data_IF_022671460919
#
_entry.id   IF_022671460919
#
_cell.length_a   1.000
_cell.length_b   1.000
_cell.length_c   1.000
_cell.angle_alpha   90.00
_cell.angle_beta   90.00
_cell.angle_gamma   90.00
#
_symmetry.space_group_name_H-M   'P 1'
#
loop_
_entity.id
_entity.type
_entity.pdbx_description
1 polymer ?
#
# COMPACT_ATOMS: atom_id res chain seq x y z
N UNK A 1 -24.58 22.19 -12.80
CA UNK A 1 -24.45 21.16 -12.16
C UNK A 1 -22.85 21.45 -11.15
N UNK A 2 -21.85 22.10 -11.82
CA UNK A 2 -20.42 22.46 -11.58
C UNK A 2 -20.72 23.41 -10.39
N UNK A 3 -21.48 24.48 -10.58
CA UNK A 3 -21.89 25.32 -9.55
C UNK A 3 -22.54 24.80 -8.06
N UNK A 4 -23.42 23.78 -8.48
CA UNK A 4 -24.02 23.54 -7.22
C UNK A 4 -23.22 22.51 -6.72
N UNK A 5 -22.37 21.79 -7.11
CA UNK A 5 -21.16 21.01 -6.54
C UNK A 5 -20.17 21.73 -5.53
N UNK A 6 -19.73 23.35 -6.39
CA UNK A 6 -18.83 23.86 -5.23
C UNK A 6 -19.76 24.44 -4.59
N UNK A 7 -21.21 24.71 -4.58
CA UNK A 7 -21.57 25.07 -3.55
C UNK A 7 -21.75 24.54 -2.10
N UNK A 8 -22.47 23.25 -2.50
CA UNK A 8 -22.19 22.48 -1.65
C UNK A 8 -21.47 22.03 -0.86
N UNK A 9 -19.89 21.87 -1.52
CA UNK A 9 -18.84 21.63 -0.89
C UNK A 9 -18.17 22.40 -0.14
N UNK A 10 -18.47 23.69 -0.25
CA UNK A 10 -18.56 25.23 0.35
C UNK A 10 -19.07 25.13 1.51
N UNK A 11 -19.98 24.74 1.66
CA UNK A 11 -20.81 24.43 3.28
C UNK A 11 -21.15 23.54 3.56
N UNK A 12 -19.29 22.27 3.37
CA UNK A 12 -18.55 21.77 4.41
C UNK A 12 -17.88 22.37 5.45
N UNK A 13 -17.43 22.36 6.42
CA UNK A 13 -16.26 22.55 7.01
C UNK A 13 -15.73 21.17 7.32
N UNK A 14 -14.75 21.42 6.43
CA UNK A 14 -13.44 20.44 6.19
C UNK A 14 -11.98 20.51 7.44
N UNK A 15 -12.52 21.49 8.45
CA UNK A 15 -12.22 21.80 9.54
C UNK A 15 -12.39 20.96 10.82
N UNK A 16 -13.79 20.68 10.70
CA UNK A 16 -14.86 20.16 11.66
C UNK A 16 -14.38 18.28 11.66
N UNK A 17 -14.13 18.44 13.04
CA UNK A 17 -13.65 16.44 12.58
C UNK A 17 -15.01 16.14 12.32
N UNK A 18 -15.84 16.15 13.29
CA UNK A 18 -17.56 15.22 12.94
C UNK A 18 -18.03 15.39 11.18
N UNK A 19 -17.68 16.43 10.65
CA UNK A 19 -17.75 16.28 9.38
C UNK A 19 -16.84 15.78 8.67
N UNK A 20 -15.54 15.74 9.12
CA UNK A 20 -14.25 15.00 8.13
C UNK A 20 -14.62 13.83 8.70
N UNK A 21 -15.48 13.11 9.46
CA UNK A 21 -15.30 11.56 9.64
C UNK A 21 -15.87 10.65 8.72
N UNK A 22 -17.37 12.01 8.81
CA UNK A 22 -18.45 11.18 7.99
C UNK A 22 -18.11 11.71 6.68
N UNK A 23 -17.54 12.45 5.72
CA UNK A 23 -17.15 12.68 4.85
C UNK A 23 -15.88 11.43 4.59
N UNK A 24 -15.25 10.73 5.41
CA UNK A 24 -14.32 9.94 5.21
C UNK A 24 -15.02 8.36 4.81
N UNK A 25 -16.32 8.24 5.57
CA UNK A 25 -17.12 6.95 5.41
C UNK A 25 -17.47 7.26 4.63
N UNK A 26 -18.05 8.27 3.87
CA UNK A 26 -19.06 8.31 2.64
C UNK A 26 -17.75 8.02 1.57
N UNK A 27 -16.79 8.59 1.54
CA UNK A 27 -15.56 8.53 0.77
C UNK A 27 -15.26 7.02 0.69
N UNK A 28 -14.89 6.39 1.56
CA UNK A 28 -14.70 4.68 1.66
C UNK A 28 -15.63 4.21 1.07
N UNK A 29 -16.70 4.09 1.40
CA UNK A 29 -17.93 3.54 0.42
C UNK A 29 -18.07 3.99 -0.90
N UNK A 30 -18.12 5.10 -0.94
CA UNK A 30 -17.80 5.48 -2.88
C UNK A 30 -16.73 4.59 -3.36
N UNK A 31 -15.70 4.61 -3.00
CA UNK A 31 -14.35 3.77 -3.40
C UNK A 31 -14.47 2.25 -3.33
N UNK A 32 -15.40 1.57 -2.39
CA UNK A 32 -16.22 0.56 -2.23
C UNK A 32 -17.12 0.09 -3.51
N UNK A 33 -18.04 0.80 -4.16
CA UNK A 33 -18.82 0.92 -5.04
C UNK A 33 -18.43 1.16 -6.23
N UNK A 34 -17.29 1.89 -6.68
CA UNK A 34 -16.47 2.11 -7.49
C UNK A 34 -15.70 0.83 -7.67
N UNK A 35 -14.96 0.09 -6.67
CA UNK A 35 -14.69 -1.48 -7.31
C UNK A 35 -15.58 -2.78 -7.70
N UNK A 36 -16.56 -2.34 -6.77
CA UNK A 36 -17.80 -3.09 -7.26
C UNK A 36 -18.49 -2.87 -8.94
N UNK A 37 -18.55 -1.71 -9.56
CA UNK A 37 -18.85 -1.42 -10.76
C UNK A 37 -17.82 -1.62 -12.07
N UNK A 38 -16.80 -1.81 -11.56
CA UNK A 38 -15.41 -2.43 -12.70
C UNK A 38 -14.49 -1.14 -12.91
N UNK A 39 -14.65 0.06 -12.45
CA UNK A 39 -13.81 0.88 -13.40
C UNK A 39 -12.50 1.54 -12.10
N UNK A 40 -12.66 0.57 -11.36
CA UNK A 40 -11.19 1.44 -10.54
C UNK A 40 -10.84 -0.03 -9.12
N UNK A 41 -11.55 -1.36 -9.45
CA UNK A 41 -11.39 -2.26 -8.82
C UNK A 41 -9.76 -2.75 -8.57
N UNK A 42 -8.91 -2.66 -9.42
CA UNK A 42 -7.67 -3.37 -9.54
C UNK A 42 -6.88 -2.22 -8.36
N UNK A 43 -7.23 -0.97 -8.05
CA UNK A 43 -6.62 -0.52 -7.36
C UNK A 43 -6.82 -0.35 -5.47
N UNK A 44 -7.96 -1.42 -5.48
CA UNK A 44 -8.18 -1.49 -4.10
C UNK A 44 -8.47 -2.92 -3.79
N UNK A 45 -7.84 -2.76 -2.24
CA UNK A 45 -7.46 -3.97 -1.56
C UNK A 45 -8.98 -4.31 -0.49
N UNK A 46 -9.51 -5.15 -0.71
CA UNK A 46 -10.63 -5.51 0.26
C UNK A 46 -10.61 -5.14 1.59
N UNK A 47 -11.33 -4.73 2.19
CA UNK A 47 -11.37 -4.18 3.49
C UNK A 47 -10.82 -5.07 4.71
N UNK A 48 -11.44 -6.46 4.57
CA UNK A 48 -11.45 -7.48 5.45
C UNK A 48 -9.67 -8.55 5.57
N UNK A 49 -9.35 -8.22 4.24
CA UNK A 49 -7.54 -8.30 3.68
C UNK A 49 -6.99 -7.47 4.97
N UNK A 50 -7.49 -6.05 4.25
CA UNK A 50 -6.23 -5.16 4.88
C UNK A 50 -6.44 -5.18 6.07
N UNK A 51 -7.62 -5.27 6.76
CA UNK A 51 -7.84 -5.41 8.31
C UNK A 51 -7.13 -6.27 8.99
N UNK A 52 -7.16 -7.42 8.53
CA UNK A 52 -6.55 -8.95 8.52
C UNK A 52 -5.08 -8.64 8.91
N UNK A 53 -4.11 -8.20 7.72
CA UNK A 53 -2.85 -7.94 7.63
C UNK A 53 -2.39 -7.17 8.98
N UNK A 54 -3.41 -5.78 8.50
CA UNK A 54 -2.71 -5.26 9.78
C UNK A 54 -2.69 -4.99 11.16
N UNK A 55 -3.79 -5.99 11.45
CA UNK A 55 -3.87 -6.68 12.80
C UNK A 55 -3.20 -7.60 12.75
N UNK A 56 -2.38 -8.82 11.86
CA UNK A 56 -1.01 -9.37 12.33
C UNK A 56 -0.05 -8.88 12.31
N UNK A 57 0.22 -7.79 11.70
CA UNK A 57 1.67 -6.93 11.48
C UNK A 57 1.73 -5.52 12.83
N UNK A 58 0.76 -5.49 13.06
CA UNK A 58 0.26 -4.46 14.40
C UNK A 58 1.39 -3.12 14.43
N UNK A 59 1.28 -2.22 13.45
CA UNK A 59 2.05 -1.39 13.35
C UNK A 59 1.77 -0.33 14.47
N UNK A 60 3.08 0.45 14.96
CA UNK A 60 2.72 1.53 15.88
C UNK A 60 3.19 2.80 15.35
N UNK A 61 3.22 3.84 16.50
CA UNK A 61 3.63 5.09 16.01
C UNK A 61 5.11 5.06 15.94
N UNK A 62 5.92 5.68 15.35
CA UNK A 62 7.30 5.71 15.09
C UNK A 62 7.99 4.80 14.61
N UNK A 63 7.28 3.45 13.82
CA UNK A 63 7.60 2.54 12.59
C UNK A 63 7.20 3.00 11.81
N UNK A 64 8.49 3.15 10.89
CA UNK A 64 8.21 3.75 8.61
C UNK A 64 7.25 2.25 8.36
N UNK A 65 6.34 2.36 8.21
CA UNK A 65 5.34 1.93 7.36
C UNK A 65 5.25 2.36 6.18
N UNK A 66 5.11 1.46 5.06
CA UNK A 66 5.54 1.59 3.59
C UNK A 66 4.62 0.95 3.01
N UNK A 67 3.59 1.84 2.17
CA UNK A 67 2.66 1.45 1.24
C UNK A 67 3.52 1.34 -0.27
N UNK A 68 4.18 0.63 -1.29
CA UNK A 68 4.73 0.53 -2.47
C UNK A 68 4.07 0.95 -3.73
N UNK A 69 2.88 0.55 -3.32
CA UNK A 69 1.98 0.57 -4.56
C UNK A 69 0.07 1.01 -3.43
N UNK A 70 0.01 1.56 -3.22
CA UNK A 70 -1.10 2.10 -2.06
C UNK A 70 -2.57 2.60 -2.67
N UNK A 71 -2.19 2.48 -3.71
CA UNK A 71 -3.94 2.63 -4.83
C UNK A 71 -4.71 3.68 -4.12
N UNK A 72 -5.96 3.74 -3.08
CA UNK A 72 -6.61 4.41 -2.76
C UNK A 72 -6.49 4.68 -1.32
N UNK A 73 -5.73 3.94 -0.75
CA UNK A 73 -4.77 4.02 0.38
C UNK A 73 -5.03 3.13 1.35
N UNK A 74 -5.74 2.11 0.95
CA UNK A 74 -6.43 1.34 1.65
C UNK A 74 -5.71 0.57 3.29
N UNK A 75 -4.46 0.38 3.13
CA UNK A 75 -3.80 -0.09 3.92
C UNK A 75 -2.85 1.11 5.24
N UNK A 76 -3.02 2.33 4.39
CA UNK A 76 -2.93 3.45 5.22
C UNK A 76 -3.75 3.77 5.79
N UNK A 77 -5.22 3.80 5.31
CA UNK A 77 -6.02 3.97 6.62
C UNK A 77 -6.81 3.16 7.48
N UNK A 78 -6.57 2.06 7.61
CA UNK A 78 -6.54 0.71 8.52
C UNK A 78 -5.45 0.64 9.33
N UNK A 79 -4.10 0.94 9.25
CA UNK A 79 -2.94 1.18 9.88
C UNK A 79 -2.96 2.29 10.56
N UNK A 80 -4.13 3.81 10.37
CA UNK A 80 -3.93 4.51 10.87
C UNK A 80 -5.27 3.98 11.86
N UNK A 81 -6.22 3.76 11.74
CA UNK A 81 -7.14 3.64 12.83
C UNK A 81 -6.58 2.64 13.61
N UNK A 82 -5.80 1.37 13.34
CA UNK A 82 -5.43 0.11 14.26
C UNK A 82 -4.48 1.00 14.72
N UNK A 83 -3.70 2.33 14.72
CA UNK A 83 -2.55 2.60 15.56
C UNK A 83 -3.67 3.72 16.27
N UNK A 84 -4.35 4.26 15.95
CA UNK A 84 -5.32 5.40 16.92
C UNK A 84 -6.34 4.75 17.78
N UNK A 85 -6.76 3.50 17.50
CA UNK A 85 -7.53 2.48 18.90
C UNK A 85 -6.54 2.00 19.78
N UNK A 86 -4.78 1.35 19.29
CA UNK A 86 -4.53 0.39 20.37
C UNK A 86 -3.37 1.35 20.99
N UNK A 87 -3.12 2.54 20.01
CA UNK A 87 -1.41 3.27 20.71
C UNK A 87 -1.41 4.57 20.76
N UNK A 88 -2.25 5.56 19.98
CA UNK A 88 -2.46 6.93 19.76
C UNK A 88 -3.02 7.68 21.36
N UNK A 89 -2.70 8.11 22.43
CA UNK A 89 -2.95 8.45 23.58
C UNK A 89 -2.88 10.03 23.12
N UNK A 90 -1.93 11.10 22.69
CA UNK A 90 -1.57 12.03 22.85
C UNK A 90 -1.74 13.01 21.51
N UNK A 91 -1.70 14.12 21.72
CA UNK A 91 -1.17 15.06 20.27
C UNK A 91 0.17 14.42 19.42
N UNK A 92 1.10 14.40 20.33
CA UNK A 92 2.52 13.58 20.12
C UNK A 92 2.74 12.60 19.58
N UNK A 93 1.80 11.41 19.67
CA UNK A 93 1.58 9.75 19.33
C UNK A 93 0.43 10.06 18.13
N UNK A 94 0.10 11.29 17.56
CA UNK A 94 -0.84 10.96 16.80
C UNK A 94 0.25 11.73 15.44
N UNK A 95 1.22 12.94 16.09
CA UNK A 95 2.08 13.23 14.67
C UNK A 95 3.17 12.11 14.77
N UNK A 96 3.74 11.43 15.74
CA UNK A 96 5.03 10.45 15.55
C UNK A 96 3.72 9.45 14.49
N UNK A 97 2.99 9.02 14.85
CA UNK A 97 2.06 8.23 13.77
C UNK A 97 2.31 8.91 12.02
N UNK A 98 1.69 10.25 12.28
CA UNK A 98 1.97 10.55 11.05
C UNK A 98 3.19 10.89 10.24
N UNK A 99 4.00 11.12 11.02
CA UNK A 99 5.36 10.93 10.82
C UNK A 99 6.05 9.90 9.93
N UNK A 100 5.18 8.74 10.06
CA UNK A 100 6.28 7.25 10.17
C UNK A 100 5.30 6.74 9.04
N UNK A 101 4.01 7.79 8.02
CA UNK A 101 3.70 6.82 7.02
C UNK A 101 4.52 7.51 5.81
N UNK A 102 4.90 6.18 5.42
CA UNK A 102 5.48 6.14 3.45
C UNK A 102 4.29 5.56 2.49
N UNK A 103 4.37 6.30 1.00
CA UNK A 103 3.32 5.54 0.14
C UNK A 103 4.38 5.97 -1.00
N UNK A 104 3.70 5.26 -2.22
CA UNK A 104 3.62 5.66 -3.68
C UNK A 104 2.70 5.10 -4.23
N UNK A 105 2.08 5.60 -5.60
CA UNK A 105 1.38 5.19 -6.44
C UNK A 105 2.00 5.72 -7.65
N UNK A 106 1.95 4.90 -8.77
CA UNK A 106 2.05 5.00 -10.13
C UNK A 106 1.02 6.05 -10.89
N UNK A 107 0.08 5.51 -10.62
CA UNK A 107 -1.25 5.83 -11.49
C UNK A 107 -1.49 7.53 -10.94
N UNK A 108 -2.42 8.30 -11.95
CA UNK A 108 -2.82 9.05 -11.18
C UNK A 108 -3.67 9.40 -10.26
N UNK A 109 -5.00 9.04 -10.93
CA UNK A 109 -6.39 8.86 -10.45
C UNK A 109 -6.27 8.16 -8.89
N UNK A 110 -5.70 6.70 -9.00
CA UNK A 110 -5.44 6.33 -7.52
C UNK A 110 -4.55 7.57 -6.83
N UNK A 111 -3.37 8.02 -6.84
CA UNK A 111 -3.06 8.59 -6.11
C UNK A 111 -3.19 10.11 -5.92
N UNK A 112 -4.36 10.60 -6.84
CA UNK A 112 -5.46 11.86 -6.32
C UNK A 112 -6.52 11.25 -5.05
N UNK A 113 -6.76 10.27 -5.72
CA UNK A 113 -7.83 9.64 -4.64
C UNK A 113 -6.82 9.02 -2.92
N UNK A 114 -6.22 8.23 -3.33
CA UNK A 114 -5.35 8.33 -2.17
C UNK A 114 -5.01 9.77 -1.39
N UNK A 115 -4.42 10.57 -2.03
CA UNK A 115 -4.42 11.81 -0.86
C UNK A 115 -5.31 12.88 -0.69
N UNK A 116 -6.71 12.71 -1.35
CA UNK A 116 -8.26 12.77 -0.83
C UNK A 116 -8.51 11.45 0.51
N UNK A 117 -8.05 10.83 0.73
CA UNK A 117 -8.31 9.91 1.35
C UNK A 117 -7.85 10.10 2.58
N UNK A 118 -6.65 10.28 2.34
CA UNK A 118 -5.72 10.85 3.74
C UNK A 118 -6.40 11.86 4.37
N UNK A 119 -6.82 13.44 3.95
CA UNK A 119 -6.71 14.44 3.93
C UNK A 119 -8.48 14.32 4.70
N UNK A 120 -9.04 13.46 4.12
CA UNK A 120 -10.33 12.94 5.03
C UNK A 120 -10.25 12.21 6.14
N UNK A 121 -9.20 11.50 6.43
CA UNK A 121 -9.03 10.52 8.10
C UNK A 121 -8.04 11.53 8.83
N UNK A 122 -7.94 13.06 8.51
CA UNK A 122 -7.40 13.62 9.43
C UNK A 122 -6.11 14.03 9.34
N UNK A 123 -5.22 13.49 8.21
CA UNK A 123 -3.48 13.70 7.66
C UNK A 123 -3.03 15.30 7.10
N UNK A 124 -2.82 15.97 8.13
CA UNK A 124 -2.32 17.10 7.82
C UNK A 124 -1.76 17.64 6.80
N UNK A 125 -0.31 16.66 6.60
CA UNK A 125 0.29 16.99 4.94
C UNK A 125 0.06 15.69 4.53
N UNK A 126 -0.87 15.33 3.13
CA UNK A 126 -0.46 14.41 2.93
C UNK A 126 0.77 14.17 1.79
N UNK A 127 1.94 14.92 1.62
CA UNK A 127 2.80 14.69 0.43
C UNK A 127 3.85 13.41 0.70
N UNK A 128 3.28 12.88 2.20
CA UNK A 128 4.62 11.09 2.19
C UNK A 128 3.72 10.14 1.02
N UNK A 129 2.30 10.53 0.00
CA UNK A 129 1.71 9.95 -0.61
C UNK A 129 2.43 10.40 -1.91
N UNK A 130 3.63 9.31 -2.49
CA UNK A 130 4.46 10.45 -3.61
C UNK A 130 3.50 9.52 -4.74
N UNK A 131 3.42 11.07 -5.70
CA UNK A 131 3.01 10.16 -7.04
C UNK A 131 4.32 9.53 -7.93
N UNK A 132 4.52 8.53 -8.10
CA UNK A 132 5.97 7.66 -8.90
C UNK A 132 5.27 6.43 -9.05
N UNK A 133 7.04 5.84 -9.42
CA UNK A 133 6.91 4.11 -10.22
C UNK A 133 7.81 3.81 -9.00
N UNK A 134 7.66 3.11 -7.55
CA UNK A 134 8.32 2.75 -6.87
C UNK A 134 9.99 2.00 -7.97
N UNK A 135 9.59 1.11 -8.93
CA UNK A 135 10.38 0.10 -9.81
C UNK A 135 11.46 0.72 -10.52
N UNK A 136 11.16 2.45 -10.77
CA UNK A 136 11.78 3.09 -11.33
C UNK A 136 13.35 3.38 -10.73
N UNK A 137 13.47 3.63 -9.65
CA UNK A 137 14.94 3.53 -9.15
C UNK A 137 16.11 2.84 -9.00
N UNK A 138 16.80 2.54 -9.13
CA UNK A 138 17.93 1.41 -9.55
C UNK A 138 18.01 0.92 -7.54
N UNK A 139 17.60 -0.12 -7.91
CA UNK A 139 17.65 -1.68 -6.77
C UNK A 139 19.10 -1.32 -6.05
N UNK A 140 20.36 -0.70 -6.39
CA UNK A 140 21.73 -0.77 -6.10
C UNK A 140 21.60 1.10 -4.99
N UNK A 141 20.80 1.67 -5.62
CA UNK A 141 20.59 2.99 -5.18
C UNK A 141 19.62 2.56 -3.77
N UNK A 142 18.91 1.97 -3.37
CA UNK A 142 18.39 1.77 -2.06
C UNK A 142 19.56 1.56 -1.00
N UNK A 143 19.60 2.71 -0.22
CA UNK A 143 20.56 2.40 1.09
C UNK A 143 19.55 1.84 2.33
N UNK A 144 20.37 1.89 3.32
CA UNK A 144 20.35 1.93 5.06
C UNK A 144 19.18 3.09 4.83
N UNK A 145 19.12 3.91 4.63
CA UNK A 145 18.56 5.13 5.07
C UNK A 145 16.75 5.27 4.20
N UNK A 146 16.88 4.19 3.24
CA UNK A 146 15.57 3.66 2.98
C UNK A 146 14.91 3.23 2.98
N UNK A 147 15.33 2.15 4.41
CA UNK A 147 14.89 0.58 5.00
C UNK A 147 13.73 1.24 5.70
N UNK A 148 13.02 0.59 5.74
CA UNK A 148 11.44 1.05 7.11
C UNK A 148 11.13 -0.28 8.08
N UNK A 149 10.62 0.15 8.87
CA UNK A 149 9.80 -1.10 9.57
C UNK A 149 9.35 -1.84 9.64
N UNK A 150 8.42 -1.36 8.54
CA UNK A 150 6.87 -2.13 7.90
C UNK A 150 6.90 -2.38 6.89
N UNK A 151 6.69 -3.11 5.70
CA UNK A 151 6.18 -3.12 4.58
C UNK A 151 4.50 -3.94 4.84
N UNK A 152 3.31 -2.48 4.48
CA UNK A 152 1.90 -3.61 4.32
C UNK A 152 1.30 -2.96 2.92
N UNK A 153 1.38 -3.79 1.83
CA UNK A 153 1.08 -3.68 0.33
C UNK A 153 0.38 -4.96 -0.67
N UNK A 154 0.01 -4.37 -1.45
CA UNK A 154 -0.79 -5.13 -2.45
C UNK A 154 -0.13 -5.11 -3.68
N UNK A 155 1.09 -5.00 -4.38
CA UNK A 155 1.09 -4.57 -5.54
C UNK A 155 0.45 -5.54 -6.93
N UNK A 156 0.82 -4.94 -7.68
CA UNK A 156 -0.31 -5.15 -9.03
C UNK A 156 -0.01 -6.39 -9.38
N UNK A 157 -0.73 -7.40 -9.66
CA UNK A 157 -0.69 -9.05 -9.84
C UNK A 157 -0.30 -9.20 -11.77
N UNK A 158 0.16 -10.07 -12.26
CA UNK A 158 0.41 -10.25 -13.59
C UNK A 158 0.39 -9.20 -14.63
N UNK A 159 0.84 -7.80 -14.32
CA UNK A 159 1.28 -6.61 -15.04
C UNK A 159 3.31 -7.41 -15.90
N UNK A 160 3.27 -6.82 -17.10
CA UNK A 160 4.72 -6.60 -17.43
C UNK A 160 4.78 -4.95 -16.95
N UNK A 161 5.54 -4.73 -16.10
CA UNK A 161 6.41 -3.93 -15.91
C UNK A 161 6.90 -3.01 -17.58
N UNK A 162 7.25 -1.40 -17.61
CA UNK A 162 7.92 -0.66 -18.70
C UNK A 162 8.92 -1.52 -19.25
N UNK A 163 9.32 -1.09 -20.46
CA UNK A 163 10.37 -1.67 -21.29
C UNK A 163 11.34 -1.12 -20.67
N UNK A 164 12.83 -1.46 -19.77
CA UNK A 164 13.72 -1.13 -19.47
C UNK A 164 13.75 -1.26 -17.29
N UNK A 165 12.27 -1.33 -17.03
CA UNK A 165 12.19 -1.05 -15.55
C UNK A 165 13.15 -2.24 -15.20
N UNK A 166 13.63 -3.50 -16.15
CA UNK A 166 14.09 -4.47 -15.38
C UNK A 166 15.73 -4.22 -14.99
N UNK A 167 16.16 -3.38 -15.95
CA UNK A 167 17.60 -3.21 -16.48
C UNK A 167 17.84 -2.36 -14.92
N UNK A 168 17.04 -1.58 -14.22
CA UNK A 168 17.31 -1.18 -13.35
C UNK A 168 17.66 -2.38 -11.52
N UNK A 169 17.55 -3.41 -12.07
CA UNK A 169 17.48 -4.78 -11.12
C UNK A 169 18.96 -5.66 -11.64
N UNK A 170 19.49 -6.57 -10.49
CA UNK A 170 20.33 -7.07 -10.53
C UNK A 170 19.87 -8.35 -11.42
N UNK A 171 21.42 -8.90 -12.34
CA UNK A 171 20.84 -9.70 -13.45
C UNK A 171 20.22 -10.83 -13.31
N UNK A 172 20.83 -11.39 -12.45
CA UNK A 172 19.90 -12.81 -11.58
C UNK A 172 18.19 -12.39 -10.88
N UNK A 173 17.61 -11.12 -10.56
CA UNK A 173 16.41 -10.76 -10.58
C UNK A 173 15.58 -10.17 -11.98
N UNK A 174 16.81 -9.85 -13.09
CA UNK A 174 15.73 -9.53 -14.04
C UNK A 174 14.90 -10.15 -14.50
N UNK A 175 13.35 -9.50 -14.67
CA UNK A 175 12.10 -10.02 -15.00
C UNK A 175 11.02 -9.25 -15.58
N UNK A 176 10.43 -9.39 -16.30
CA UNK A 176 8.90 -8.54 -16.64
C UNK A 176 7.75 -8.30 -16.00
N UNK A 177 8.10 -9.57 -14.64
CA UNK A 177 6.92 -9.86 -13.90
C UNK A 177 6.98 -8.82 -12.71
N UNK A 178 6.20 -8.16 -12.66
CA UNK A 178 6.00 -6.79 -11.76
C UNK A 178 6.08 -7.11 -10.56
N UNK A 179 5.08 -8.32 -9.69
CA UNK A 179 5.13 -9.10 -8.61
C UNK A 179 6.75 -9.31 -7.50
N UNK A 180 7.20 -9.98 -8.95
CA UNK A 180 8.63 -10.61 -8.98
C UNK A 180 9.79 -9.30 -8.68
N UNK A 181 9.88 -8.05 -9.11
CA UNK A 181 10.79 -7.00 -8.74
C UNK A 181 9.96 -6.42 -7.48
N UNK A 182 8.64 -6.30 -7.35
CA UNK A 182 8.45 -5.36 -5.94
C UNK A 182 9.02 -6.90 -4.61
N UNK A 183 8.93 -7.94 -5.08
CA UNK A 183 9.54 -8.90 -3.48
C UNK A 183 10.97 -8.67 -3.66
N UNK A 184 11.57 -8.99 -4.77
CA UNK A 184 13.37 -8.17 -4.60
C UNK A 184 13.63 -7.09 -3.67
N UNK A 185 12.65 -6.17 -4.14
CA UNK A 185 12.44 -4.84 -3.69
C UNK A 185 12.45 -5.09 -2.01
N UNK A 186 11.29 -5.50 -1.60
CA UNK A 186 10.85 -5.50 -0.17
C UNK A 186 11.96 -6.30 0.39
N UNK A 187 12.65 -7.49 0.14
CA UNK A 187 13.80 -7.74 0.91
C UNK A 187 14.78 -6.70 1.35
N UNK A 188 15.17 -6.19 -0.21
CA UNK A 188 16.11 -4.87 0.23
C UNK A 188 15.84 -3.48 1.51
N UNK A 189 14.44 -3.19 1.16
CA UNK A 189 13.94 -2.27 1.71
C UNK A 189 13.51 -2.11 3.58
N UNK A 190 13.15 -3.75 3.85
CA UNK A 190 13.07 -3.99 5.16
C UNK A 190 14.18 -3.79 6.11
N UNK A 191 14.08 -3.35 7.25
CA UNK A 191 15.10 -3.47 8.23
C UNK A 191 15.24 -4.96 9.30
N UNK A 192 16.80 -4.96 9.10
CA UNK A 192 16.81 -6.03 9.60
C UNK A 192 15.67 -6.19 11.44
N UNK A 193 14.47 -7.29 11.56
CA UNK A 193 14.21 -7.04 12.49
C UNK A 193 12.41 -6.26 12.03
N UNK A 194 12.17 -5.96 11.35
CA UNK A 194 11.03 -5.55 10.26
C UNK A 194 10.15 -6.45 9.93
N UNK A 195 8.67 -6.05 9.81
CA UNK A 195 7.50 -6.76 9.56
C UNK A 195 7.31 -6.79 8.37
N UNK A 196 6.83 -7.60 7.23
CA UNK A 196 5.73 -7.32 6.10
C UNK A 196 5.25 -8.12 5.67
N UNK A 197 3.37 -7.24 5.82
CA UNK A 197 2.42 -8.37 4.70
C UNK A 197 2.26 -8.05 3.62
N UNK A 198 2.52 -8.98 2.34
CA UNK A 198 2.37 -8.79 1.10
C UNK A 198 1.28 -9.41 0.56
N UNK A 199 0.64 -8.74 -0.44
CA UNK A 199 0.07 -9.82 -1.14
C UNK A 199 0.32 -10.44 -2.42
N UNK A 200 0.32 -11.37 -2.83
CA UNK A 200 1.15 -11.80 -4.02
C UNK A 200 0.26 -12.71 -4.86
N UNK A 201 0.58 -12.98 -6.02
CA UNK A 201 0.19 -14.12 -6.84
C UNK A 201 0.65 -15.29 -6.19
N UNK A 202 -0.43 -16.62 -6.68
CA UNK A 202 -0.04 -17.75 -6.49
C UNK A 202 1.28 -18.54 -7.01
N UNK A 203 1.39 -18.03 -7.95
CA UNK A 203 2.91 -17.81 -8.82
C UNK A 203 4.41 -17.40 -8.42
N UNK A 204 4.10 -16.68 -7.67
CA UNK A 204 5.28 -16.18 -6.75
C UNK A 204 5.84 -17.95 -6.01
N UNK A 205 4.94 -18.22 -5.48
CA UNK A 205 5.11 -19.77 -4.69
C UNK A 205 5.94 -20.65 -5.81
N UNK A 206 5.02 -21.03 -6.69
CA UNK A 206 5.08 -22.55 -7.61
C UNK A 206 6.41 -21.66 -8.69
N UNK A 207 6.52 -20.84 -9.50
CA UNK A 207 7.01 -20.48 -10.32
C UNK A 207 8.99 -21.00 -10.69
N UNK A 208 9.05 -21.18 -11.59
CA UNK A 208 10.66 -21.54 -11.74
C UNK A 208 11.89 -19.96 -12.21
N UNK A 209 13.02 -20.63 -11.97
CA UNK A 209 13.91 -19.35 -12.90
C UNK A 209 14.01 -17.62 -11.47
N UNK A 210 13.65 -17.31 -12.04
CA UNK A 210 14.20 -16.01 -11.29
C UNK A 210 13.02 -16.07 -9.60
N UNK A 211 11.74 -16.58 -9.84
CA UNK A 211 11.08 -16.66 -8.63
C UNK A 211 11.85 -17.78 -7.58
N UNK A 212 13.01 -18.98 -8.02
CA UNK A 212 13.38 -19.79 -7.49
C UNK A 212 14.84 -18.84 -6.61
N UNK A 213 14.95 -18.31 -6.94
CA UNK A 213 16.09 -17.45 -6.45
C UNK A 213 15.38 -16.40 -6.01
N UNK A 214 14.36 -15.52 -5.94
CA UNK A 214 13.47 -15.08 -4.99
C UNK A 214 13.39 -15.83 -3.57
N UNK A 215 12.60 -16.71 -3.79
CA UNK A 215 12.29 -18.10 -2.73
C UNK A 215 13.65 -17.89 -1.89
N UNK A 216 14.64 -18.38 -2.27
CA UNK A 216 15.67 -18.87 -1.62
C UNK A 216 16.01 -17.58 -1.16
N UNK A 217 16.66 -16.13 -1.84
CA UNK A 217 17.02 -15.10 -0.86
C UNK A 217 16.01 -14.84 0.02
N UNK A 218 14.69 -14.87 0.06
CA UNK A 218 13.71 -14.45 0.97
C UNK A 218 13.88 -15.27 1.97
N UNK A 219 14.09 -16.80 1.94
CA UNK A 219 14.29 -17.62 2.86
C UNK A 219 15.88 -17.24 3.94
N UNK A 220 16.39 -16.83 3.63
CA UNK A 220 18.25 -16.42 3.41
C UNK A 220 18.16 -15.30 4.58
N UNK A 221 17.45 -14.17 3.86
CA UNK A 221 17.46 -12.76 4.68
C UNK A 221 16.22 -12.81 5.42
N UNK A 222 15.52 -13.71 5.46
CA UNK A 222 14.00 -13.18 6.15
C UNK A 222 13.22 -14.25 6.63
N UNK A 223 12.52 -13.87 7.96
CA UNK A 223 11.47 -15.79 8.30
C UNK A 223 10.26 -15.40 7.86
N UNK A 224 10.09 -16.24 6.93
CA UNK A 224 8.67 -16.39 6.21
C UNK A 224 8.00 -17.41 7.05
N UNK A 225 7.05 -16.63 8.08
CA UNK A 225 6.98 -17.81 9.43
C UNK A 225 5.30 -17.93 8.45
N UNK A 226 4.75 -17.24 7.60
CA UNK A 226 2.65 -17.21 7.62
C UNK A 226 2.80 -17.42 6.22
N UNK A 227 1.99 -17.85 5.45
CA UNK A 227 1.38 -17.98 4.14
C UNK A 227 -0.13 -18.28 4.33
N UNK A 228 -0.69 -17.50 3.78
CA UNK A 228 -2.49 -17.34 4.21
C UNK A 228 -2.53 -17.63 2.18
N UNK A 229 -3.31 -18.30 2.08
CA UNK A 229 -3.84 -18.50 0.83
C UNK A 229 -5.70 -17.76 0.99
N UNK A 230 -5.66 -16.94 0.07
CA UNK A 230 -7.60 -16.14 -0.07
C UNK A 230 -7.71 -17.06 -0.71
N UNK A 231 -9.15 -16.83 -0.71
CA UNK A 231 -10.06 -17.28 -1.57
C UNK A 231 -10.53 -16.92 -2.92
N UNK A 232 -10.26 -17.91 -3.79
CA UNK A 232 -10.04 -17.22 -5.70
C UNK A 232 -11.51 -16.37 -6.12
N UNK A 233 -12.26 -15.85 -4.86
CA UNK A 233 -13.00 -14.90 -5.10
C UNK A 233 -12.95 -13.21 -4.31
N UNK A 234 -11.93 -13.42 -3.82
CA UNK A 234 -11.75 -12.00 -2.92
C UNK A 234 -11.11 -11.13 -3.96
N UNK A 235 -10.14 -11.17 -4.94
CA UNK A 235 -9.83 -9.99 -5.90
C UNK A 235 -10.95 -10.05 -7.16
N UNK A 236 -11.62 -10.83 -7.13
CA UNK A 236 -12.88 -10.75 -8.37
C UNK A 236 -13.26 -9.65 -8.59
N UNK A 237 -14.01 -9.00 -9.34
CA UNK A 237 -13.61 -9.80 -10.95
C UNK A 237 -12.23 -9.23 -11.61
N UNK A 238 -11.61 -8.99 -10.78
CA UNK A 238 -10.10 -8.35 -11.28
C UNK A 238 -8.90 -9.32 -11.54
N UNK A 239 -8.94 -9.99 -10.46
CA UNK A 239 -7.80 -11.11 -10.66
C UNK A 239 -8.54 -12.63 -10.24
N UNK A 240 -8.38 -13.49 -11.30
CA UNK A 240 -8.80 -15.22 -10.76
C UNK A 240 -7.22 -15.31 -10.57
N UNK A 241 -6.78 -15.47 -8.98
CA UNK A 241 -6.43 -16.50 -8.22
C UNK A 241 -6.52 -17.52 -8.35
#
# INVERSE_FOLDING_TARGET
>A
LMRQVVNKTNSVDFNDLSDRKHFGDIYEQLLNDLQSAGNAGEYYTPRGVTAFMVDRIDPKPGEILLDTSCGTGGFLTCSMRHMRSHYVKTVEDEQEMQASLRAVEKKPLPHMLCVTNMLLHGIEDPSFVQHDNTLARPYISYGQSDRVDIILTNPPFGGKEEDGIESNFPAHFRTKETADLFLALFIRLLKPGGRAGIVLPDGSLFGEGVKTRLKEQLLEECNLHTIVRLPNSVFKPYASI
#
